data_IF_906591500722
#
_entry.id   IF_906591500722
#
_cell.length_a   1.000
_cell.length_b   1.000
_cell.length_c   1.000
_cell.angle_alpha   90.00
_cell.angle_beta   90.00
_cell.angle_gamma   90.00
#
_symmetry.space_group_name_H-M   'P 1'
#
loop_
_entity.id
_entity.type
_entity.pdbx_description
1 polymer ?
#
# COMPACT_ATOMS: atom_id res chain seq x y z
N UNK A 1 3.35 18.35 43.36
CA UNK A 1 4.04 18.94 42.77
C UNK A 1 4.59 17.20 41.49
N UNK A 2 3.73 17.53 40.66
CA UNK A 2 4.33 16.53 39.83
C UNK A 2 5.64 17.80 38.39
N UNK A 3 6.23 15.92 38.71
CA UNK A 3 7.88 16.87 37.85
C UNK A 3 7.56 17.63 36.75
N UNK A 4 8.12 18.95 36.40
CA UNK A 4 7.84 19.75 35.13
C UNK A 4 8.66 19.03 33.70
N UNK A 5 8.45 18.72 32.97
CA UNK A 5 8.98 18.01 31.93
C UNK A 5 9.86 19.30 31.43
N UNK A 6 10.61 18.78 30.50
CA UNK A 6 11.29 19.90 30.01
C UNK A 6 10.92 21.02 28.68
N UNK A 7 11.00 22.12 29.35
CA UNK A 7 10.39 23.22 28.20
C UNK A 7 10.72 22.52 26.34
N UNK A 8 11.56 21.86 26.37
CA UNK A 8 11.64 20.89 24.89
C UNK A 8 10.55 19.93 24.50
N UNK A 9 10.14 19.71 25.88
CA UNK A 9 9.19 18.42 25.55
C UNK A 9 7.78 18.71 25.14
N UNK A 10 7.54 19.95 25.82
CA UNK A 10 6.27 20.94 25.20
C UNK A 10 6.71 21.16 24.02
N UNK A 11 7.65 22.16 23.33
CA UNK A 11 7.53 22.48 22.29
C UNK A 11 7.24 21.24 20.95
N UNK A 12 7.78 20.21 21.46
CA UNK A 12 7.86 18.31 20.61
C UNK A 12 6.49 18.23 20.41
N UNK A 13 6.21 18.10 21.82
CA UNK A 13 4.71 17.81 21.72
C UNK A 13 3.45 18.36 20.76
N UNK A 14 3.82 19.94 21.01
CA UNK A 14 2.96 20.67 19.89
C UNK A 14 3.13 20.37 18.48
N UNK A 15 4.17 19.89 17.90
CA UNK A 15 4.76 19.60 16.89
C UNK A 15 3.95 18.10 16.36
N UNK A 16 4.28 17.16 17.92
CA UNK A 16 3.74 16.21 17.26
C UNK A 16 2.36 16.23 17.23
N UNK A 17 1.57 16.81 17.93
CA UNK A 17 -0.05 17.17 17.81
C UNK A 17 -0.54 17.35 16.48
N UNK A 18 0.66 18.23 16.00
CA UNK A 18 0.25 19.25 15.20
C UNK A 18 0.40 18.09 13.68
N UNK A 19 1.62 17.36 14.13
CA UNK A 19 2.13 16.73 12.31
C UNK A 19 0.87 15.41 12.50
N UNK A 20 0.43 14.94 13.43
CA UNK A 20 -0.94 13.77 13.38
C UNK A 20 -2.26 14.54 13.00
N UNK A 21 -2.67 15.80 13.54
CA UNK A 21 -3.89 16.42 13.13
C UNK A 21 -3.78 17.25 11.78
N UNK A 22 -2.70 18.04 11.66
CA UNK A 22 -2.88 18.48 10.19
C UNK A 22 -1.85 18.36 9.36
N UNK A 23 -1.19 17.14 9.30
CA UNK A 23 -0.76 16.62 8.32
C UNK A 23 -0.76 14.99 8.16
N UNK A 24 -1.12 14.20 8.84
CA UNK A 24 -1.40 12.94 8.75
C UNK A 24 -3.05 12.57 8.29
N UNK A 25 -3.65 13.08 9.19
CA UNK A 25 -5.24 12.76 9.72
C UNK A 25 -5.73 13.58 8.42
N UNK A 26 -5.26 14.70 7.13
CA UNK A 26 -6.30 14.70 5.96
C UNK A 26 -5.61 13.52 4.89
N UNK A 27 -4.84 12.93 5.43
CA UNK A 27 -4.16 12.23 4.24
C UNK A 27 -5.01 10.93 3.83
N UNK A 28 -5.35 10.71 5.60
CA UNK A 28 -5.47 8.94 5.37
C UNK A 28 -7.58 9.60 5.67
N UNK A 29 -7.84 10.46 6.24
CA UNK A 29 -9.36 10.81 5.59
C UNK A 29 -9.47 11.20 4.12
N UNK A 30 -8.81 11.22 2.87
CA UNK A 30 -8.46 11.28 1.84
C UNK A 30 -9.26 9.40 1.61
N UNK A 31 -8.32 9.01 2.02
CA UNK A 31 -8.12 7.21 1.62
C UNK A 31 -9.58 7.23 2.35
N UNK A 32 -9.92 7.03 3.45
CA UNK A 32 -11.17 6.76 4.32
C UNK A 32 -12.63 7.13 3.49
N UNK A 33 -12.53 8.66 2.45
CA UNK A 33 -13.68 9.00 1.83
C UNK A 33 -13.53 8.30 0.66
N UNK A 34 -12.39 8.03 -0.11
CA UNK A 34 -12.20 7.32 -1.41
C UNK A 34 -12.70 5.83 -1.47
N UNK A 35 -12.63 5.31 -0.16
CA UNK A 35 -12.85 3.63 -0.05
C UNK A 35 -14.28 3.65 1.14
N UNK A 36 -15.31 4.70 1.44
CA UNK A 36 -16.15 4.31 1.79
C UNK A 36 -16.22 4.10 3.31
N UNK A 37 -14.51 4.25 3.72
CA UNK A 37 -14.67 3.76 4.97
C UNK A 37 -14.60 4.65 6.21
N UNK A 38 -14.97 4.57 7.61
CA UNK A 38 -14.79 4.96 8.63
C UNK A 38 -13.66 5.57 9.16
N UNK A 39 -12.55 6.99 9.15
CA UNK A 39 -11.87 6.68 9.90
C UNK A 39 -11.81 7.51 11.61
N UNK A 40 -11.32 6.38 12.37
CA UNK A 40 -11.20 6.99 14.06
C UNK A 40 -9.64 7.78 14.18
N UNK A 41 -10.16 8.49 15.03
CA UNK A 41 -8.87 9.61 15.09
C UNK A 41 -8.72 9.99 16.81
N UNK A 42 -7.89 10.36 17.57
CA UNK A 42 -8.08 11.28 18.74
C UNK A 42 -8.88 12.83 19.06
N UNK A 43 -8.54 12.54 16.93
CA UNK A 43 -9.31 14.42 16.89
C UNK A 43 -10.06 14.44 16.08
N UNK A 44 -11.26 12.95 16.16
CA UNK A 44 -12.32 13.05 15.67
C UNK A 44 -13.64 12.27 17.14
N UNK A 45 -14.70 13.16 16.98
CA UNK A 45 -15.28 13.07 18.49
C UNK A 45 -16.48 12.05 18.04
N UNK A 46 -16.30 10.35 18.73
CA UNK A 46 -17.08 9.38 18.54
C UNK A 46 -17.63 9.26 19.74
N UNK A 47 -19.53 9.09 19.55
CA UNK A 47 -19.72 8.18 20.82
C UNK A 47 -19.92 6.62 21.16
N UNK A 48 -19.54 5.65 19.81
CA UNK A 48 -19.47 4.69 20.04
C UNK A 48 -17.85 3.76 21.04
N UNK A 49 -17.26 5.12 20.89
CA UNK A 49 -15.59 5.24 21.23
C UNK A 49 -15.39 6.27 22.03
N UNK A 50 -15.85 6.89 23.28
CA UNK A 50 -15.00 7.41 24.13
C UNK A 50 -13.41 7.40 24.67
N UNK A 51 -13.04 8.41 23.82
CA UNK A 51 -11.66 8.53 24.64
C UNK A 51 -10.01 7.80 24.08
N UNK A 52 -9.84 6.82 24.03
CA UNK A 52 -8.61 6.13 23.41
C UNK A 52 -9.04 5.18 22.60
N UNK A 53 -8.63 5.09 21.29
CA UNK A 53 -8.56 4.17 20.38
C UNK A 53 -7.72 3.14 21.00
N UNK A 54 -8.81 2.20 21.77
CA UNK A 54 -8.38 0.56 22.02
C UNK A 54 -8.69 -0.22 21.27
N UNK A 55 -7.26 -1.28 20.66
CA UNK A 55 -7.95 -2.20 19.98
C UNK A 55 -7.81 -3.20 20.32
N UNK A 56 -7.86 -4.88 20.81
CA UNK A 56 -7.35 -5.81 21.57
C UNK A 56 -6.13 -6.28 20.28
N UNK A 57 -5.41 -7.02 20.66
CA UNK A 57 -4.47 -8.26 20.53
C UNK A 57 -4.57 -9.64 20.42
N UNK A 58 -3.56 -9.96 19.82
CA UNK A 58 -3.53 -11.57 19.88
C UNK A 58 -3.57 -12.22 21.44
N UNK A 59 -3.03 -11.71 22.12
CA UNK A 59 -3.07 -11.98 23.53
C UNK A 59 -3.82 -11.13 24.32
N UNK A 60 -4.84 -10.78 24.55
CA UNK A 60 -6.01 -9.90 24.73
C UNK A 60 -5.04 -8.71 25.20
N UNK A 61 -4.30 -8.26 24.71
CA UNK A 61 -3.94 -6.71 25.31
C UNK A 61 -4.73 -5.87 25.00
N UNK A 62 -4.51 -4.45 25.32
CA UNK A 62 -5.35 -3.56 25.21
C UNK A 62 -4.21 -2.55 23.73
N UNK A 63 -4.17 -2.37 22.52
CA UNK A 63 -3.22 -1.67 22.22
C UNK A 63 -3.76 -0.16 21.83
N UNK A 64 -3.56 0.84 22.05
CA UNK A 64 -3.81 2.24 21.79
C UNK A 64 -3.16 2.77 20.94
N UNK A 65 -5.02 3.11 19.52
CA UNK A 65 -3.97 3.03 18.02
C UNK A 65 -3.70 4.27 17.87
N UNK A 66 -3.33 5.10 17.15
CA UNK A 66 -3.71 6.61 16.41
C UNK A 66 -4.39 6.65 15.30
N UNK A 67 -4.23 6.01 14.50
CA UNK A 67 -5.57 5.61 13.04
C UNK A 67 -6.22 4.56 13.26
N UNK A 68 -7.26 4.43 13.11
CA UNK A 68 -7.91 2.78 12.37
C UNK A 68 -9.03 3.51 11.52
N UNK A 69 -8.57 2.65 10.27
CA UNK A 69 -9.95 2.64 9.10
C UNK A 69 -10.66 1.83 9.56
N UNK A 70 -11.92 1.40 9.48
CA UNK A 70 -12.84 0.68 10.02
C UNK A 70 -13.98 0.77 8.47
N UNK A 71 -14.15 -0.60 8.22
CA UNK A 71 -15.65 -0.78 7.57
C UNK A 71 -16.80 -1.15 8.00
N UNK A 72 -17.82 0.10 7.87
CA UNK A 72 -19.36 0.02 8.47
C UNK A 72 -18.97 0.45 9.60
N UNK A 73 -18.27 1.15 10.15
CA UNK A 73 -18.30 2.05 11.66
C UNK A 73 -18.95 3.32 11.29
N UNK A 74 -19.22 3.93 12.12
CA UNK A 74 -19.90 5.39 12.31
C UNK A 74 -19.59 5.67 13.35
N UNK A 75 -20.15 6.99 13.59
CA UNK A 75 -19.82 8.06 15.27
C UNK A 75 -20.68 6.57 16.62
N UNK A 76 -21.83 5.77 16.03
CA UNK A 76 -22.67 5.39 17.01
C UNK A 76 -22.40 4.11 16.89
N UNK A 77 -21.87 3.81 16.35
CA UNK A 77 -20.87 1.86 15.81
C UNK A 77 -19.57 1.36 15.90
N UNK A 78 -18.75 0.16 16.09
CA UNK A 78 -17.78 0.28 15.50
C UNK A 78 -18.16 -0.93 14.29
N UNK A 79 -16.95 -0.35 13.88
CA UNK A 79 -17.10 -0.81 12.54
C UNK A 79 -15.46 -2.19 12.48
N UNK A 80 -15.43 -2.84 11.21
CA UNK A 80 -14.95 -4.13 11.18
C UNK A 80 -12.72 -3.30 11.02
N UNK A 81 -12.39 -3.46 11.77
CA UNK A 81 -10.58 -2.77 11.17
C UNK A 81 -10.34 -2.93 10.21
N UNK A 82 -9.34 -2.32 9.11
CA UNK A 82 -8.58 -2.45 8.05
C UNK A 82 -7.50 -1.74 7.86
N UNK A 83 -7.32 -1.09 8.83
CA UNK A 83 -5.78 -0.44 8.49
C UNK A 83 -5.73 -0.19 10.31
N UNK A 84 -4.46 -0.26 10.73
CA UNK A 84 -3.92 0.29 11.85
C UNK A 84 -2.68 1.43 10.95
N UNK A 85 -2.74 2.88 11.69
CA UNK A 85 -1.56 3.10 11.33
C UNK A 85 -1.26 4.15 12.59
N UNK A 86 -0.01 4.13 13.36
CA UNK A 86 0.87 4.55 13.92
C UNK A 86 1.64 6.46 13.37
N UNK A 87 1.55 7.11 14.08
CA UNK A 87 2.41 8.17 13.76
C UNK A 87 3.71 8.74 15.06
N UNK A 88 4.68 9.56 14.55
CA UNK A 88 5.08 10.37 15.11
C UNK A 88 6.24 11.28 14.94
N UNK A 89 6.25 12.16 15.76
CA UNK A 89 7.62 12.96 15.64
C UNK A 89 8.80 12.75 16.82
N UNK A 90 9.57 12.85 15.70
CA UNK A 90 11.24 12.68 17.01
C UNK A 90 12.87 13.88 16.54
N UNK A 91 13.09 14.28 16.73
CA UNK A 91 14.30 14.91 16.68
C UNK A 91 15.60 14.79 16.24
N UNK A 92 15.85 13.40 16.94
CA UNK A 92 16.98 12.75 17.24
C UNK A 92 16.65 10.93 16.98
N UNK A 93 17.56 10.57 15.89
CA UNK A 93 17.88 9.09 15.10
C UNK A 93 17.74 8.32 16.35
N UNK A 94 17.98 8.63 17.61
CA UNK A 94 17.82 7.66 18.25
C UNK A 94 16.49 7.34 18.87
N UNK A 95 15.88 8.00 18.99
CA UNK A 95 14.70 8.24 20.09
C UNK A 95 13.17 7.75 18.76
N UNK A 96 13.81 8.04 17.34
CA UNK A 96 12.92 7.89 16.34
C UNK A 96 12.98 6.58 16.21
N UNK A 97 14.47 5.87 16.32
CA UNK A 97 14.68 4.22 16.25
C UNK A 97 14.08 3.53 17.35
N UNK A 98 13.82 3.75 18.49
CA UNK A 98 13.05 3.41 19.45
C UNK A 98 11.42 3.55 19.39
N UNK A 99 10.84 4.57 18.83
CA UNK A 99 9.57 4.96 18.27
C UNK A 99 9.14 4.03 17.73
N UNK A 100 9.97 3.36 16.76
CA UNK A 100 9.78 2.90 15.77
C UNK A 100 9.19 1.31 16.06
N UNK A 101 10.28 1.16 16.57
CA UNK A 101 10.41 0.03 17.01
C UNK A 101 9.08 -0.36 17.86
N UNK A 102 8.82 0.74 18.86
CA UNK A 102 7.79 0.77 20.00
C UNK A 102 6.31 0.33 18.91
N UNK A 103 5.99 1.04 18.15
CA UNK A 103 5.15 1.22 17.41
C UNK A 103 4.97 -0.04 16.62
N UNK A 104 6.64 -0.69 15.70
CA UNK A 104 5.57 -1.58 15.13
C UNK A 104 6.08 -3.27 15.65
N UNK A 105 5.86 -2.98 17.28
CA UNK A 105 5.39 -3.55 18.53
C UNK A 105 4.66 -4.28 18.69
N UNK A 106 3.48 -2.83 18.69
CA UNK A 106 2.14 -2.87 18.83
C UNK A 106 1.16 -3.15 17.00
N UNK A 107 1.88 -2.75 16.44
CA UNK A 107 0.95 -3.15 15.30
C UNK A 107 1.43 -4.41 14.50
N UNK A 108 2.28 -5.34 14.72
CA UNK A 108 2.23 -6.80 13.92
C UNK A 108 1.36 -7.34 14.89
N UNK A 109 1.43 -7.59 16.20
CA UNK A 109 -0.07 -8.15 16.59
C UNK A 109 -1.06 -8.04 15.89
N UNK A 110 -1.64 -6.82 15.89
CA UNK A 110 -2.69 -6.11 14.99
C UNK A 110 -3.33 -7.10 13.69
N UNK A 111 -2.51 -7.75 12.91
CA UNK A 111 -2.79 -8.66 11.74
C UNK A 111 -3.37 -9.94 11.62
N UNK A 112 -2.35 -9.94 12.95
CA UNK A 112 -2.67 -11.75 13.20
C UNK A 112 -4.16 -11.60 14.17
N UNK A 113 -4.70 -11.10 14.90
CA UNK A 113 -6.19 -10.45 15.65
C UNK A 113 -7.34 -10.25 14.97
N UNK A 114 -6.90 -9.35 13.32
CA UNK A 114 -7.68 -8.72 12.59
C UNK A 114 -7.41 -9.09 11.13
N UNK A 115 -8.01 -9.72 10.86
CA UNK A 115 -7.63 -10.60 9.00
C UNK A 115 -7.80 -9.54 8.32
N UNK A 116 -8.92 -8.80 8.46
CA UNK A 116 -9.11 -7.57 7.59
C UNK A 116 -7.91 -6.49 7.36
N UNK A 117 -7.27 -6.56 8.52
CA UNK A 117 -6.13 -5.34 8.35
C UNK A 117 -5.17 -5.92 7.27
N UNK A 118 -5.54 -5.12 6.66
CA UNK A 118 -5.19 -5.49 4.98
C UNK A 118 -3.69 -4.28 5.03
N UNK A 119 -3.39 -3.03 5.93
CA UNK A 119 -2.57 -1.90 6.00
C UNK A 119 -1.98 -2.15 7.15
N UNK A 120 -0.84 -1.90 7.28
CA UNK A 120 -0.47 -1.55 8.71
C UNK A 120 0.98 -0.75 8.67
N UNK A 121 0.79 0.98 9.06
CA UNK A 121 1.67 2.10 8.52
C UNK A 121 2.47 2.49 9.90
N UNK A 122 3.28 3.47 9.70
CA UNK A 122 3.85 4.13 10.07
C UNK A 122 4.31 5.34 10.11
N UNK A 123 2.95 6.98 9.98
CA UNK A 123 3.77 7.82 9.86
C UNK A 123 4.79 8.62 10.07
N UNK A 124 5.86 8.69 9.65
CA UNK A 124 7.06 9.11 10.66
C UNK A 124 8.17 10.70 10.21
N UNK A 125 7.44 11.17 11.04
CA UNK A 125 8.31 12.97 10.75
C UNK A 125 9.66 12.66 11.79
N UNK A 126 10.63 13.48 11.50
CA UNK A 126 12.21 13.10 12.08
C UNK A 126 13.08 12.60 11.29
N UNK A 127 14.55 12.01 11.99
CA UNK A 127 15.57 11.61 11.55
C UNK A 127 15.58 10.03 11.96
N UNK A 128 15.88 9.41 10.70
CA UNK A 128 15.98 7.51 10.41
C UNK A 128 17.30 7.21 9.93
N UNK A 129 17.54 6.44 10.60
CA UNK A 129 18.49 5.40 10.25
C UNK A 129 18.11 4.70 9.49
N UNK A 130 19.20 3.74 8.22
CA UNK A 130 18.75 2.89 7.31
C UNK A 130 18.53 1.84 8.07
N UNK A 131 19.15 1.54 9.36
CA UNK A 131 18.75 -0.08 10.18
C UNK A 131 17.02 0.09 10.48
N UNK A 132 16.96 1.54 10.91
CA UNK A 132 15.49 1.67 11.66
C UNK A 132 14.47 1.53 10.41
N UNK A 133 14.77 2.32 9.41
CA UNK A 133 13.82 1.77 8.10
C UNK A 133 13.80 0.54 7.60
N UNK A 134 14.63 -0.44 7.67
CA UNK A 134 14.56 -1.32 7.47
C UNK A 134 14.07 -2.62 8.19
N UNK A 135 14.11 -2.35 8.97
CA UNK A 135 13.36 -2.78 10.75
C UNK A 135 12.21 -3.06 10.25
N UNK A 136 11.38 -1.88 10.29
CA UNK A 136 9.82 -1.61 9.82
C UNK A 136 9.49 -2.52 9.01
N UNK A 137 9.92 -2.29 7.65
CA UNK A 137 10.22 -2.69 6.38
C UNK A 137 9.95 -4.41 6.24
N UNK A 138 11.27 -5.27 7.35
CA UNK A 138 11.29 -6.44 7.29
C UNK A 138 9.77 -6.78 8.13
N UNK A 139 9.03 -5.96 9.04
CA UNK A 139 7.68 -6.93 10.11
C UNK A 139 6.73 -6.45 9.16
N UNK A 140 6.95 -6.43 7.76
CA UNK A 140 5.22 -5.61 6.79
C UNK A 140 4.98 -4.64 6.97
N UNK A 141 5.30 -3.44 7.72
CA UNK A 141 4.74 -2.64 8.07
C UNK A 141 5.08 -1.13 7.23
N UNK A 142 4.02 -0.78 6.17
CA UNK A 142 4.49 0.56 6.02
C UNK A 142 5.21 2.02 6.39
N UNK A 143 5.78 1.93 5.87
CA UNK A 143 6.69 3.44 6.37
C UNK A 143 6.74 5.08 5.59
N UNK A 144 5.42 5.64 5.98
CA UNK A 144 6.25 6.94 5.37
C UNK A 144 6.91 7.80 6.02
N UNK A 145 8.03 8.71 5.85
CA UNK A 145 8.97 9.28 6.61
C UNK A 145 8.80 10.92 5.47
N UNK A 146 8.73 11.88 6.97
CA UNK A 146 9.01 13.43 6.45
C UNK A 146 10.45 13.60 7.45
N UNK A 147 11.67 14.12 6.38
CA UNK A 147 12.75 14.05 7.08
C UNK A 147 12.54 15.48 7.81
N UNK A 148 13.56 15.52 8.87
CA UNK A 148 13.13 16.74 10.14
C UNK A 148 13.46 18.01 9.65
N UNK A 149 14.25 18.00 8.71
CA UNK A 149 15.20 19.43 7.85
C UNK A 149 13.40 19.92 7.05
N UNK A 150 12.89 19.04 6.86
CA UNK A 150 11.55 19.67 6.22
C UNK A 150 10.65 20.02 7.25
N UNK A 151 10.32 19.22 7.78
CA UNK A 151 9.77 19.53 8.99
C UNK A 151 10.02 21.37 9.72
N UNK A 152 11.31 21.33 10.10
CA UNK A 152 12.16 22.60 10.43
C UNK A 152 11.72 23.61 9.29
N UNK A 153 11.84 23.12 7.93
CA UNK A 153 12.33 24.39 7.25
C UNK A 153 10.56 24.90 6.83
N UNK A 154 9.56 24.21 7.20
CA UNK A 154 7.88 24.32 7.38
C UNK A 154 7.53 25.40 8.33
N UNK A 155 7.74 24.90 9.39
CA UNK A 155 7.58 26.24 10.40
C UNK A 155 8.54 27.31 10.50
N UNK A 156 9.92 27.15 9.85
CA UNK A 156 10.56 28.51 9.79
C UNK A 156 10.19 29.36 8.72
N UNK A 157 9.65 28.90 7.04
CA UNK A 157 9.03 29.49 6.31
C UNK A 157 7.93 30.20 6.57
N UNK A 158 7.09 29.61 7.54
CA UNK A 158 6.01 30.44 8.69
C UNK A 158 5.99 31.46 9.57
N UNK A 159 7.56 31.80 9.88
CA UNK A 159 7.96 32.31 11.00
C UNK A 159 8.05 31.78 12.08
N UNK A 160 8.15 30.45 11.98
CA UNK A 160 7.96 29.90 13.37
C UNK A 160 9.28 29.20 13.72
N UNK A 161 10.43 29.75 14.94
CA UNK A 161 11.43 28.92 15.26
C UNK A 161 11.40 27.71 15.78
N UNK A 162 10.62 26.57 14.90
CA UNK A 162 11.16 24.84 15.70
C UNK A 162 12.21 24.51 16.15
N UNK A 163 13.11 25.14 15.95
CA UNK A 163 14.29 24.50 16.12
C UNK A 163 14.90 24.93 17.78
N UNK A 164 15.26 23.58 18.46
CA UNK A 164 15.87 24.32 19.66
C UNK A 164 17.30 23.80 19.46
N UNK A 165 18.87 24.00 19.58
CA UNK A 165 19.93 24.04 19.62
C UNK A 165 20.06 22.79 21.35
N UNK A 166 20.58 21.92 21.15
CA UNK A 166 20.81 21.07 22.21
C UNK A 166 21.74 21.59 23.19
N UNK A 167 22.33 22.18 23.15
CA UNK A 167 23.49 23.04 24.14
C UNK A 167 22.84 24.47 24.09
N UNK A 168 21.32 24.78 23.89
CA UNK A 168 21.08 25.97 24.35
C UNK A 168 20.45 25.88 26.19
N UNK A 169 21.21 27.00 27.17
CA UNK A 169 20.34 26.93 27.85
C UNK A 169 19.06 26.59 28.69
N UNK A 170 18.56 26.10 29.69
CA UNK A 170 17.74 25.68 29.86
C UNK A 170 16.93 27.16 29.86
N UNK A 171 16.87 27.77 30.33
CA UNK A 171 16.02 29.26 30.35
C UNK A 171 15.64 29.85 28.94
N UNK A 172 16.51 30.04 27.68
CA UNK A 172 16.75 29.76 26.44
C UNK A 172 15.61 28.77 25.95
N UNK A 173 15.63 27.59 26.12
CA UNK A 173 15.00 26.43 25.51
C UNK A 173 13.38 26.91 26.00
N UNK A 174 13.32 27.74 27.47
CA UNK A 174 12.16 27.30 27.65
C UNK A 174 11.23 28.90 27.00
N UNK A 175 12.39 29.76 26.96
CA UNK A 175 11.87 31.40 26.09
C UNK A 175 11.52 31.19 24.44
N UNK A 176 11.88 30.28 23.88
CA UNK A 176 11.94 29.46 22.27
C UNK A 176 10.64 28.91 22.43
N UNK A 177 10.57 27.72 23.23
CA UNK A 177 8.95 27.07 23.69
C UNK A 177 8.00 28.02 23.73
N UNK A 178 8.04 29.22 24.66
CA UNK A 178 7.14 29.64 24.96
C UNK A 178 6.41 31.24 23.67
N UNK A 179 7.71 31.37 23.32
CA UNK A 179 7.62 31.92 21.79
C UNK A 179 6.85 31.51 20.69
N UNK A 180 7.20 30.41 20.20
CA UNK A 180 6.51 29.17 19.64
C UNK A 180 5.16 28.83 19.96
N UNK A 181 4.58 28.55 21.12
CA UNK A 181 3.33 28.41 21.39
C UNK A 181 2.56 29.75 20.94
N UNK A 182 3.26 30.40 21.77
CA UNK A 182 1.80 31.87 21.61
C UNK A 182 1.97 32.18 20.07
N UNK A 183 2.76 31.70 19.13
CA UNK A 183 2.72 32.03 17.73
C UNK A 183 2.29 31.31 17.01
N UNK A 184 1.90 30.38 17.57
CA UNK A 184 1.47 29.11 17.21
C UNK A 184 -0.28 28.84 16.84
N UNK A 185 -1.09 29.74 16.17
CA UNK A 185 -1.94 29.84 15.86
C UNK A 185 -2.81 28.75 15.04
N UNK A 186 -4.39 28.41 15.08
CA UNK A 186 -5.03 27.48 13.82
C UNK A 186 -4.71 28.11 12.49
N UNK A 187 -4.18 29.25 12.12
CA UNK A 187 -3.65 30.25 10.80
C UNK A 187 -2.45 29.37 10.54
N UNK A 188 -1.48 29.74 11.25
CA UNK A 188 -0.43 28.72 11.09
C UNK A 188 -0.35 27.83 11.07
N UNK A 189 -0.85 26.78 11.53
CA UNK A 189 -0.98 25.29 11.87
C UNK A 189 -1.43 25.00 10.48
N UNK A 190 -2.00 25.66 9.34
CA UNK A 190 -2.62 25.64 8.09
C UNK A 190 -1.68 25.89 7.25
N UNK A 191 -0.91 27.18 7.53
CA UNK A 191 -0.18 27.97 6.55
C UNK A 191 1.39 26.94 6.76
N UNK A 192 1.62 25.82 7.80
CA UNK A 192 2.97 24.82 7.86
C UNK A 192 2.53 23.71 7.13
N UNK A 193 1.35 22.95 7.27
CA UNK A 193 0.82 22.20 6.68
C UNK A 193 0.76 22.41 5.10
N UNK A 194 0.49 23.35 4.52
CA UNK A 194 0.96 23.93 2.93
C UNK A 194 2.51 24.08 2.44
N UNK A 195 3.03 24.53 4.06
CA UNK A 195 4.54 24.62 3.43
C UNK A 195 5.46 23.20 3.24
N UNK A 196 4.66 22.23 4.30
CA UNK A 196 5.42 20.89 4.21
C UNK A 196 4.80 20.07 3.04
N UNK A 197 3.42 20.18 2.84
CA UNK A 197 2.98 19.51 1.73
C UNK A 197 4.12 19.77 -0.04
N UNK A 198 4.48 21.56 -0.01
CA UNK A 198 5.27 21.66 -0.90
C UNK A 198 6.55 21.73 -0.82
N UNK A 199 6.78 21.51 0.31
CA UNK A 199 8.25 20.54 0.36
C UNK A 199 8.61 19.30 0.71
N UNK A 200 7.71 18.34 0.98
CA UNK A 200 7.52 17.30 0.89
C UNK A 200 7.65 16.83 -0.60
N UNK A 201 6.53 17.39 -1.64
CA UNK A 201 6.15 17.45 -3.03
C UNK A 201 4.94 16.77 -2.96
N UNK A 202 3.69 17.10 -3.40
CA UNK A 202 2.46 16.57 -3.23
C UNK A 202 2.53 15.12 -3.97
N UNK A 203 3.28 15.26 -5.38
CA UNK A 203 3.57 13.66 -5.83
C UNK A 203 4.02 12.43 -4.38
N UNK A 204 4.70 12.89 -4.06
CA UNK A 204 4.83 12.11 -2.75
C UNK A 204 3.79 11.30 -2.16
N UNK A 205 3.24 12.59 -1.77
CA UNK A 205 2.33 12.42 -0.51
C UNK A 205 1.01 11.30 -1.51
N UNK A 206 0.28 12.24 -2.58
CA UNK A 206 -0.71 11.14 -3.40
C UNK A 206 -0.44 9.62 -3.66
N UNK A 207 1.24 9.30 -3.89
CA UNK A 207 1.82 8.42 -4.21
C UNK A 207 1.85 7.69 -2.82
N UNK A 208 2.09 8.35 -1.71
CA UNK A 208 1.42 7.01 -0.37
C UNK A 208 0.09 7.17 -0.30
N UNK A 209 -0.53 8.27 -0.38
CA UNK A 209 -2.09 7.52 -0.71
C UNK A 209 -2.94 6.72 -1.26
N UNK A 210 -2.21 6.79 -2.38
CA UNK A 210 -2.49 5.67 -3.83
C UNK A 210 -1.96 4.26 -3.50
N UNK A 211 -0.74 4.22 -2.49
CA UNK A 211 -0.13 2.86 -2.01
C UNK A 211 -0.95 2.36 -0.49
N UNK A 212 -1.67 3.23 0.29
CA UNK A 212 -2.91 2.85 0.81
C UNK A 212 -4.10 2.52 0.12
N UNK A 213 -4.61 3.02 -0.62
CA UNK A 213 -5.99 2.78 -1.37
C UNK A 213 -5.58 1.16 -2.11
N UNK A 214 -4.72 1.14 -2.33
CA UNK A 214 -3.99 -0.14 -3.17
C UNK A 214 -4.07 -1.72 -1.99
N UNK A 215 -3.34 -1.47 -1.15
CA UNK A 215 -3.53 -2.45 -0.16
C UNK A 215 -5.02 -2.79 0.68
N UNK A 216 -5.55 -1.51 0.85
CA UNK A 216 -6.66 -1.56 1.29
C UNK A 216 -7.80 -2.78 0.10
N UNK A 217 -7.61 -1.75 -0.99
CA UNK A 217 -8.76 -2.13 -2.04
C UNK A 217 -8.07 -3.92 -2.44
N UNK A 218 -7.22 -4.31 -2.41
CA UNK A 218 -6.59 -5.69 -3.02
C UNK A 218 -7.80 -6.65 -2.62
N UNK A 219 -8.14 -7.53 -3.56
CA UNK A 219 -8.66 -8.46 -3.12
C UNK A 219 -8.07 -9.60 -3.57
N UNK A 220 -9.07 -10.57 -2.80
CA UNK A 220 -9.04 -12.28 -2.63
C UNK A 220 -8.60 -13.00 -4.14
N UNK A 221 -7.70 -13.40 -4.21
CA UNK A 221 -7.50 -14.23 -5.78
C UNK A 221 -7.25 -15.84 -5.94
N UNK A 222 -6.94 -15.75 -4.47
CA UNK A 222 -7.11 -17.88 -3.79
C UNK A 222 -7.02 -17.83 -2.73
N UNK A 223 -8.07 -19.16 -2.08
CA UNK A 223 -8.27 -18.59 -0.38
C UNK A 223 -8.02 -20.74 -0.35
N UNK A 224 -7.23 -21.00 0.82
CA UNK A 224 -6.95 -22.17 0.60
C UNK A 224 -7.41 -22.32 2.42
N UNK A 225 -7.76 -23.39 2.56
CA UNK A 225 -7.91 -24.32 4.12
C UNK A 225 -7.24 -25.88 3.81
N UNK A 226 -6.26 -25.74 4.79
CA UNK A 226 -5.61 -26.85 5.05
C UNK A 226 -6.19 -27.59 6.33
N UNK A 227 -6.31 -28.58 6.45
CA UNK A 227 -6.34 -29.25 8.00
C UNK A 227 -5.12 -29.66 8.41
N UNK A 228 -4.86 -29.05 10.07
CA UNK A 228 -3.82 -29.34 10.96
C UNK A 228 -2.78 -30.17 10.69
N UNK A 229 -3.59 -31.47 10.26
CA UNK A 229 -2.91 -32.73 10.19
C UNK A 229 -2.79 -33.44 8.74
N UNK A 230 -3.48 -32.97 8.29
CA UNK A 230 -3.15 -33.21 6.14
C UNK A 230 -2.55 -32.28 5.74
N UNK A 231 -1.72 -32.98 4.13
CA UNK A 231 -0.94 -32.82 3.79
C UNK A 231 -1.18 -31.64 2.26
N UNK A 232 -2.73 -32.43 1.91
CA UNK A 232 -3.36 -31.56 0.76
C UNK A 232 -4.15 -30.49 1.17
N UNK A 233 -3.74 -29.10 1.10
CA UNK A 233 -4.64 -28.17 0.86
C UNK A 233 -5.81 -28.02 0.30
N UNK A 234 -7.83 -27.56 0.67
CA UNK A 234 -8.30 -27.41 -0.18
C UNK A 234 -8.29 -26.14 -1.02
N UNK A 235 -8.41 -25.99 -2.19
CA UNK A 235 -8.11 -24.34 -2.79
C UNK A 235 -9.38 -24.24 -3.02
N UNK A 236 -9.56 -22.54 -3.03
CA UNK A 236 -11.08 -21.88 -3.68
C UNK A 236 -10.39 -20.90 -4.36
N UNK A 237 -11.11 -20.38 -5.66
CA UNK A 237 -11.41 -19.06 -6.05
C UNK A 237 -11.61 -18.13 -6.25
N UNK A 238 -12.76 -18.48 -5.52
CA UNK A 238 -13.59 -17.11 -4.49
C UNK A 238 -14.39 -17.15 -3.02
N UNK A 239 -14.70 -16.01 -2.89
CA UNK A 239 -14.58 -15.89 -1.08
C UNK A 239 -16.25 -16.53 -1.31
N UNK A 240 -16.95 -16.73 -2.16
CA UNK A 240 -18.29 -17.30 -2.07
C UNK A 240 -18.21 -18.44 -2.29
N UNK A 241 -17.19 -19.26 -2.74
CA UNK A 241 -16.96 -21.00 -2.83
C UNK A 241 -16.90 -21.67 -1.62
N UNK A 242 -16.24 -20.16 -0.58
CA UNK A 242 -15.47 -21.05 0.80
C UNK A 242 -16.37 -21.05 1.60
N UNK A 243 -17.57 -19.74 1.28
CA UNK A 243 -18.81 -19.69 2.17
C UNK A 243 -20.06 -21.04 2.11
N UNK A 244 -20.42 -21.56 1.21
CA UNK A 244 -20.87 -22.54 0.52
C UNK A 244 -20.00 -23.72 1.47
N UNK A 245 -18.68 -23.59 1.49
CA UNK A 245 -17.93 -24.90 2.06
C UNK A 245 -18.00 -24.81 3.42
N UNK A 246 -18.06 -23.87 3.97
CA UNK A 246 -17.34 -23.79 5.68
C UNK A 246 -18.97 -24.37 6.34
N UNK A 247 -20.25 -24.43 5.79
CA UNK A 247 -21.08 -25.52 6.41
C UNK A 247 -20.84 -26.64 6.53
N UNK A 248 -20.28 -27.10 6.28
CA UNK A 248 -20.11 -28.79 6.32
C UNK A 248 -18.92 -29.03 7.00
N UNK A 249 -18.45 -28.52 7.50
CA UNK A 249 -17.58 -28.93 8.09
C UNK A 249 -17.36 -29.10 9.63
N UNK A 250 -16.19 -30.21 9.80
CA UNK A 250 -15.86 -30.80 11.68
C UNK A 250 -14.71 -30.24 12.23
N UNK A 251 -13.61 -29.52 11.78
CA UNK A 251 -12.31 -29.75 11.70
C UNK A 251 -11.34 -28.77 11.87
N UNK A 252 -10.23 -28.50 12.64
CA UNK A 252 -9.18 -27.06 12.57
C UNK A 252 -8.81 -27.41 11.38
N UNK A 253 -8.87 -25.83 10.95
CA UNK A 253 -7.98 -25.37 9.55
C UNK A 253 -7.27 -24.21 9.61
N UNK A 254 -6.04 -23.87 8.76
CA UNK A 254 -4.80 -23.08 8.13
C UNK A 254 -5.91 -22.57 7.41
N UNK A 255 -6.03 -21.13 7.28
CA UNK A 255 -6.59 -20.09 6.41
C UNK A 255 -5.88 -19.18 5.65
N UNK A 256 -5.71 -19.61 4.33
CA UNK A 256 -4.59 -19.03 3.79
C UNK A 256 -5.61 -17.63 2.70
N UNK A 257 -4.83 -16.59 2.22
CA UNK A 257 -5.76 -16.03 1.28
C UNK A 257 -4.10 -15.35 0.08
N UNK A 258 -4.21 -15.66 -0.95
CA UNK A 258 -3.02 -14.65 -1.34
C UNK A 258 -4.01 -13.26 -2.13
N UNK A 259 -3.81 -12.44 -1.86
CA UNK A 259 -4.35 -11.02 -2.73
C UNK A 259 -4.11 -10.43 -4.31
N UNK A 260 -4.76 -9.82 -4.31
CA UNK A 260 -4.42 -9.41 -5.75
C UNK A 260 -2.99 -8.03 -5.70
N UNK A 261 -2.89 -7.58 -4.69
CA UNK A 261 -1.43 -6.87 -4.55
C UNK A 261 -0.53 -7.68 -4.50
N UNK A 262 -0.48 -9.22 -4.37
CA UNK A 262 0.43 -10.38 -4.45
C UNK A 262 0.91 -10.36 -2.72
N UNK A 263 0.60 -9.65 -2.08
CA UNK A 263 0.70 -10.06 -0.66
C UNK A 263 -0.37 -11.47 0.03
N UNK A 264 0.40 -11.75 1.33
CA UNK A 264 -0.29 -13.17 1.85
C UNK A 264 -1.00 -13.13 3.28
N UNK A 265 -2.21 -13.54 3.31
CA UNK A 265 -2.67 -13.72 4.66
C UNK A 265 -2.41 -15.32 5.27
N UNK A 266 -1.89 -15.57 6.31
CA UNK A 266 -2.31 -17.22 6.85
C UNK A 266 -3.28 -16.42 8.80
N UNK A 267 -3.94 -17.64 8.57
CA UNK A 267 -4.47 -17.50 10.36
C UNK A 267 -4.90 -18.96 10.48
N UNK A 268 -4.32 -19.31 12.25
CA UNK A 268 -4.55 -20.81 12.22
C UNK A 268 -6.01 -20.51 13.39
N UNK A 269 -6.97 -20.59 12.62
CA UNK A 269 -8.01 -21.06 13.75
C UNK A 269 -8.51 -22.15 14.97
N UNK A 270 -8.37 -21.55 15.65
CA UNK A 270 -8.37 -22.29 17.36
C UNK A 270 -10.12 -23.13 17.23
N UNK A 271 -11.18 -22.71 16.36
CA UNK A 271 -12.19 -22.54 16.35
C UNK A 271 -12.96 -22.86 15.16
N UNK A 272 -14.29 -23.86 14.58
CA UNK A 272 -15.06 -23.57 13.60
C UNK A 272 -15.88 -21.62 13.24
N UNK A 273 -16.13 -21.65 14.56
CA UNK A 273 -16.62 -20.36 15.08
C UNK A 273 -15.86 -19.41 14.78
N UNK A 274 -14.42 -19.20 14.38
CA UNK A 274 -13.35 -18.41 14.95
C UNK A 274 -13.00 -18.30 13.48
N UNK A 275 -13.22 -19.29 12.36
CA UNK A 275 -12.95 -19.63 10.94
C UNK A 275 -13.84 -18.58 10.63
N UNK A 276 -15.34 -19.09 10.63
CA UNK A 276 -16.45 -18.55 10.06
C UNK A 276 -16.69 -16.59 10.36
N UNK A 277 -16.28 -16.72 11.48
CA UNK A 277 -16.47 -14.87 12.01
C UNK A 277 -15.36 -14.39 10.95
N UNK A 278 -14.11 -14.98 11.03
CA UNK A 278 -12.97 -14.28 9.93
C UNK A 278 -13.50 -14.70 8.56
N UNK A 279 -13.83 -15.40 8.12
CA UNK A 279 -13.88 -15.58 6.71
C UNK A 279 -15.16 -14.54 6.29
N UNK A 280 -16.30 -14.47 7.29
CA UNK A 280 -17.63 -13.82 6.88
C UNK A 280 -16.93 -11.70 6.96
N UNK A 281 -15.96 -11.57 7.60
CA UNK A 281 -15.22 -10.16 7.74
C UNK A 281 -14.18 -9.80 6.55
N UNK A 282 -13.82 -11.19 6.30
CA UNK A 282 -12.91 -10.43 4.83
C UNK A 282 -14.02 -10.64 3.69
N UNK A 283 -15.24 -11.12 3.64
CA UNK A 283 -16.35 -11.53 2.48
C UNK A 283 -17.10 -10.34 2.41
N UNK A 284 -17.41 -9.74 4.02
CA UNK A 284 -17.55 -8.22 3.64
C UNK A 284 -17.14 -7.06 3.31
N UNK A 285 -15.74 -7.56 3.35
CA UNK A 285 -14.81 -6.43 3.00
C UNK A 285 -14.38 -5.91 1.39
N UNK A 286 -14.43 -7.46 1.34
CA UNK A 286 -14.16 -8.24 -0.40
C UNK A 286 -15.58 -7.33 -1.49
N UNK A 287 -16.41 -7.85 -0.62
CA UNK A 287 -18.00 -7.35 -1.16
C UNK A 287 -17.92 -5.70 -1.39
N UNK A 288 -18.03 -5.05 -0.27
CA UNK A 288 -18.01 -3.57 -0.11
C UNK A 288 -16.78 -3.30 -1.11
N UNK A 289 -15.34 -3.63 -1.40
CA UNK A 289 -14.48 -3.61 -2.43
C UNK A 289 -14.88 -3.49 -4.02
N UNK A 290 -15.84 -4.46 -4.21
CA UNK A 290 -15.91 -4.77 -5.57
C UNK A 290 -17.39 -3.91 -5.64
N UNK A 291 -18.44 -3.53 -5.03
CA UNK A 291 -19.40 -2.62 -5.34
C UNK A 291 -18.39 -1.21 -5.15
N UNK A 292 -17.30 -0.74 -4.98
CA UNK A 292 -16.75 0.49 -5.29
C UNK A 292 -16.43 -0.10 -6.48
N UNK A 293 -15.81 -0.96 -6.89
CA UNK A 293 -15.49 -0.85 -8.41
C UNK A 293 -16.34 -0.66 -9.09
N UNK A 294 -17.56 -1.17 -9.20
CA UNK A 294 -18.61 -1.48 -9.80
C UNK A 294 -19.41 -0.28 -10.42
N UNK A 295 -19.03 0.77 -8.66
CA UNK A 295 -19.60 2.05 -9.09
C UNK A 295 -18.93 3.13 -9.95
N UNK A 296 -17.51 2.37 -10.38
CA UNK A 296 -16.40 3.50 -11.07
C UNK A 296 -16.57 3.46 -12.69
N UNK A 297 -17.85 1.99 -13.08
CA UNK A 297 -17.38 1.43 -14.44
C UNK A 297 -18.72 2.14 -14.51
N UNK A 298 -19.62 2.97 -13.68
CA UNK A 298 -20.80 3.58 -14.53
C UNK A 298 -20.10 5.11 -14.96
N UNK A 299 -21.08 5.31 -16.61
CA UNK A 299 -20.33 6.19 -17.14
C UNK A 299 -20.48 7.74 -16.60
N UNK A 300 -19.39 8.65 -16.42
CA UNK A 300 -19.78 9.65 -15.66
C UNK A 300 -20.87 10.89 -16.21
N UNK A 301 -21.17 11.13 -16.16
CA UNK A 301 -22.45 12.32 -16.64
C UNK A 301 -21.51 13.23 -17.88
N UNK A 302 -21.93 13.29 -18.71
CA UNK A 302 -20.88 14.26 -19.20
C UNK A 302 -20.00 15.34 -18.98
N UNK A 303 -18.78 15.10 -19.43
CA UNK A 303 -17.51 16.04 -19.26
C UNK A 303 -17.00 15.77 -20.27
N UNK A 304 -16.46 16.94 -21.52
CA UNK A 304 -15.98 16.85 -22.31
C UNK A 304 -14.37 17.00 -22.13
N UNK A 305 -13.59 15.73 -22.20
CA UNK A 305 -12.35 15.94 -23.24
C UNK A 305 -11.64 14.72 -23.01
N UNK A 306 -11.79 13.44 -23.79
CA UNK A 306 -11.09 12.32 -23.22
C UNK A 306 -9.73 11.83 -23.73
N UNK A 307 -8.97 12.87 -24.05
CA UNK A 307 -7.49 12.89 -24.63
C UNK A 307 -6.52 13.36 -23.53
N UNK A 308 -6.90 13.79 -22.20
CA UNK A 308 -5.46 14.30 -21.23
C UNK A 308 -5.18 13.92 -20.27
N UNK A 309 -6.44 13.03 -19.64
CA UNK A 309 -6.12 12.66 -18.47
C UNK A 309 -6.43 11.17 -18.25
N UNK A 310 -6.08 10.29 -18.99
CA UNK A 310 -6.02 8.79 -18.90
C UNK A 310 -4.38 8.33 -18.72
N UNK A 311 -3.63 9.17 -19.07
CA UNK A 311 -1.96 8.86 -19.27
C UNK A 311 -1.65 9.10 -18.07
N UNK A 312 -2.27 10.37 -17.21
CA UNK A 312 -1.30 10.79 -15.88
C UNK A 312 -2.05 9.76 -14.64
N UNK A 313 -2.85 8.74 -14.66
CA UNK A 313 -3.26 8.31 -13.51
C UNK A 313 -2.79 6.91 -12.94
N UNK A 314 -2.18 6.44 -13.53
CA UNK A 314 -0.95 4.75 -12.53
C UNK A 314 0.08 5.21 -12.73
N UNK A 315 0.16 5.33 -11.13
CA UNK A 315 1.65 5.01 -10.37
C UNK A 315 1.23 4.13 -9.12
N UNK A 316 1.94 2.87 -8.97
CA UNK A 316 2.07 1.67 -7.98
C UNK A 316 1.37 0.27 -8.79
N UNK A 317 2.68 -0.17 -7.87
CA UNK A 317 2.60 -1.90 -8.37
C UNK A 317 1.45 -2.81 -8.85
N UNK A 318 0.37 -2.11 -7.95
CA UNK A 318 -1.16 -2.79 -7.98
C UNK A 318 -1.89 -2.38 -9.50
N UNK A 319 -1.43 -1.36 -10.13
CA UNK A 319 -2.54 -1.11 -11.39
C UNK A 319 -1.17 -1.32 -12.44
N UNK A 320 -0.70 -2.04 -12.43
CA UNK A 320 0.22 -3.04 -13.50
C UNK A 320 -0.63 -4.25 -13.69
N UNK A 321 -1.26 -4.75 -13.07
CA UNK A 321 -2.43 -5.62 -13.34
C UNK A 321 -3.55 -5.18 -14.73
N UNK A 322 -3.85 -3.98 -14.32
CA UNK A 322 -4.97 -3.65 -14.51
C UNK A 322 -4.30 -2.91 -15.81
N UNK A 323 -3.03 -2.21 -15.98
CA UNK A 323 -2.77 -2.10 -17.45
C UNK A 323 -2.83 -3.20 -18.13
N UNK A 324 -2.32 -4.49 -17.70
CA UNK A 324 -2.58 -5.61 -18.24
C UNK A 324 -3.66 -6.22 -18.94
N UNK A 325 -5.05 -5.67 -17.48
CA UNK A 325 -5.74 -6.23 -18.19
C UNK A 325 -6.55 -5.36 -18.91
N UNK A 326 -6.58 -4.01 -19.45
CA UNK A 326 -6.90 -3.56 -19.98
C UNK A 326 -5.86 -3.52 -21.91
N UNK A 327 -4.74 -3.72 -21.61
CA UNK A 327 -3.74 -4.01 -22.58
C UNK A 327 -4.65 -5.59 -23.16
N UNK A 328 -4.53 -6.20 -22.75
CA UNK A 328 -5.34 -7.79 -22.50
C UNK A 328 -6.89 -7.64 -23.49
N UNK A 329 -7.57 -6.63 -23.06
CA UNK A 329 -9.08 -6.29 -23.29
C UNK A 329 -8.77 -5.76 -24.44
N UNK A 330 -7.88 -4.91 -24.83
CA UNK A 330 -7.81 -4.41 -26.18
C UNK A 330 -6.88 -5.18 -27.20
N UNK A 331 -6.21 -6.17 -26.70
CA UNK A 331 -5.74 -7.17 -27.78
C UNK A 331 -7.25 -8.10 -28.52
N UNK A 332 -7.35 -8.51 -27.45
CA UNK A 332 -8.30 -9.75 -27.05
C UNK A 332 -9.57 -8.71 -28.19
N UNK A 333 -10.23 -8.25 -27.97
CA UNK A 333 -11.00 -6.88 -29.28
C UNK A 333 -10.42 -7.04 -30.42
N UNK A 334 -9.05 -7.00 -30.47
CA UNK A 334 -8.40 -6.70 -31.88
C UNK A 334 -8.60 -8.35 -32.69
N UNK A 335 -8.87 -9.35 -31.98
CA UNK A 335 -8.49 -10.70 -32.53
C UNK A 335 -9.63 -11.41 -32.40
N UNK A 336 -10.40 -11.43 -31.31
CA UNK A 336 -12.09 -11.86 -31.59
C UNK A 336 -12.92 -10.85 -32.45
N UNK A 337 -13.38 -11.61 -33.76
CA UNK A 337 -14.43 -11.29 -34.32
C UNK A 337 -15.13 -10.49 -35.23
N UNK A 338 -14.84 -9.75 -36.48
CA UNK A 338 -15.38 -10.26 -37.55
C UNK A 338 -17.12 -9.33 -37.60
N UNK A 339 -16.46 -8.08 -37.68
CA UNK A 339 -17.21 -7.29 -39.14
C UNK A 339 -16.51 -5.95 -39.32
N UNK A 340 -15.96 -6.01 -40.85
CA UNK A 340 -15.26 -4.95 -41.71
C UNK A 340 -15.45 -3.74 -41.41
N UNK A 341 -16.75 -3.69 -41.11
CA UNK A 341 -17.61 -2.55 -41.05
C UNK A 341 -17.13 -1.25 -39.84
N UNK A 342 -16.23 -1.58 -38.87
CA UNK A 342 -16.24 -1.33 -37.82
C UNK A 342 -14.87 -0.92 -37.47
N UNK A 343 -13.95 -0.93 -38.29
CA UNK A 343 -12.52 -0.86 -38.42
C UNK A 343 -11.89 0.57 -38.60
N UNK A 344 -12.17 1.64 -37.85
CA UNK A 344 -11.17 2.31 -38.00
C UNK A 344 -11.00 3.02 -36.38
N UNK A 345 -9.57 1.95 -35.92
CA UNK A 345 -8.91 2.16 -34.29
C UNK A 345 -7.63 2.59 -35.00
N UNK A 346 -6.59 3.26 -34.50
CA UNK A 346 -5.62 3.44 -35.20
C UNK A 346 -4.31 2.63 -34.38
N UNK A 347 -3.44 2.12 -35.18
CA UNK A 347 -1.95 1.20 -34.82
C UNK A 347 -1.27 2.68 -33.88
N UNK A 348 -1.42 3.47 -34.11
CA UNK A 348 -1.10 4.88 -33.43
C UNK A 348 -1.54 4.49 -31.98
N UNK A 349 -2.53 4.29 -31.27
CA UNK A 349 -2.60 4.17 -29.88
C UNK A 349 -2.37 3.40 -29.46
N UNK A 350 -2.03 2.35 -29.94
CA UNK A 350 -1.04 0.85 -29.26
C UNK A 350 0.31 1.55 -28.99
N UNK A 351 0.85 2.09 -29.85
CA UNK A 351 2.55 2.72 -30.05
C UNK A 351 2.65 3.59 -29.08
N UNK A 352 0.90 4.59 -28.45
CA UNK A 352 1.19 5.64 -27.28
C UNK A 352 0.79 5.09 -26.29
N UNK A 353 0.68 3.76 -26.03
CA UNK A 353 -0.31 3.35 -24.80
C UNK A 353 1.14 2.75 -24.67
N UNK A 354 2.28 2.33 -25.36
CA UNK A 354 3.71 1.55 -25.30
C UNK A 354 4.35 2.67 -24.31
N UNK A 355 5.03 3.89 -25.51
CA UNK A 355 5.75 4.78 -24.94
C UNK A 355 5.14 5.49 -23.61
N UNK A 356 4.06 5.34 -23.40
CA UNK A 356 3.66 5.91 -21.89
C UNK A 356 4.08 5.27 -20.69
N UNK A 357 3.82 4.06 -21.13
CA UNK A 357 4.29 2.96 -20.12
C UNK A 357 5.81 2.37 -20.00
N UNK A 358 6.80 2.67 -21.03
CA UNK A 358 7.97 2.69 -20.75
C UNK A 358 8.85 3.82 -20.01
N UNK A 359 7.98 5.13 -20.61
CA UNK A 359 8.15 6.98 -19.71
C UNK A 359 7.92 6.42 -18.36
N UNK A 360 7.05 5.93 -17.98
CA UNK A 360 6.50 5.88 -16.26
C UNK A 360 7.29 4.83 -15.97
N UNK A 361 8.34 3.73 -16.27
CA UNK A 361 9.22 2.47 -15.82
C UNK A 361 10.51 3.06 -15.67
N UNK A 362 11.22 4.06 -17.34
CA UNK A 362 11.95 4.49 -16.78
C UNK A 362 12.09 5.73 -15.59
N UNK A 363 11.32 6.32 -15.60
CA UNK A 363 10.99 7.25 -13.94
C UNK A 363 10.74 6.57 -13.12
N UNK A 364 10.50 5.28 -12.57
CA UNK A 364 10.62 4.41 -11.71
C UNK A 364 11.74 3.85 -11.53
N UNK A 365 12.76 3.55 -12.49
CA UNK A 365 13.94 2.87 -12.41
C UNK A 365 15.26 3.95 -11.97
N UNK A 366 14.81 5.55 -12.81
CA UNK A 366 15.44 6.21 -12.56
C UNK A 366 15.78 6.82 -10.85
N UNK A 367 14.47 6.15 -10.02
CA UNK A 367 14.26 6.89 -8.82
C UNK A 367 14.87 5.87 -7.84
N UNK A 368 15.25 4.78 -8.22
CA UNK A 368 15.84 3.62 -7.73
C UNK A 368 17.37 3.08 -7.84
N UNK A 369 18.55 3.02 -7.26
CA UNK A 369 19.82 2.68 -7.87
C UNK A 369 19.41 1.24 -8.59
N UNK A 370 19.72 0.84 -9.76
CA UNK A 370 19.70 0.06 -10.83
C UNK A 370 19.85 -1.08 -10.67
N UNK A 371 20.62 -1.33 -9.63
CA UNK A 371 20.43 -2.80 -9.03
C UNK A 371 19.96 -3.24 -8.22
N UNK A 372 18.79 -2.61 -7.36
CA UNK A 372 17.67 -2.59 -6.77
C UNK A 372 17.05 -3.95 -6.90
N UNK A 373 16.27 -4.66 -5.49
CA UNK A 373 15.57 -5.91 -5.79
C UNK A 373 14.56 -5.30 -6.26
N UNK A 374 13.51 -3.83 -5.58
CA UNK A 374 12.48 -3.83 -6.26
C UNK A 374 12.95 -2.87 -7.59
N UNK A 375 13.70 -2.56 -8.30
CA UNK A 375 14.13 -2.41 -9.62
C UNK A 375 13.07 -3.64 -10.37
N UNK A 376 14.21 -4.69 -10.03
CA UNK A 376 14.44 -5.89 -11.14
C UNK A 376 12.81 -6.60 -10.78
N UNK A 377 12.26 -6.16 -10.28
CA UNK A 377 11.09 -6.77 -9.93
C UNK A 377 10.00 -6.33 -10.90
N UNK A 378 10.21 -4.64 -11.22
CA UNK A 378 9.18 -4.02 -11.76
C UNK A 378 9.97 -4.11 -13.41
N UNK A 379 11.44 -4.80 -13.44
CA UNK A 379 12.03 -5.09 -14.90
C UNK A 379 11.38 -6.66 -15.46
N UNK A 380 11.16 -7.23 -14.24
CA UNK A 380 10.60 -8.71 -14.38
C UNK A 380 9.35 -8.43 -15.23
N UNK A 381 8.61 -7.09 -14.46
CA UNK A 381 7.04 -6.87 -14.95
C UNK A 381 6.97 -6.35 -16.52
N UNK A 382 7.67 -5.86 -16.84
CA UNK A 382 7.50 -5.37 -18.01
C UNK A 382 7.87 -6.37 -19.04
N UNK A 383 8.95 -7.56 -18.67
CA UNK A 383 8.93 -8.33 -19.36
C UNK A 383 8.13 -9.18 -19.98
N UNK A 384 6.81 -8.98 -18.67
CA UNK A 384 5.46 -9.58 -19.57
C UNK A 384 4.60 -9.15 -19.78
N UNK A 385 4.48 -7.87 -19.97
CA UNK A 385 4.10 -6.70 -21.15
C UNK A 385 4.96 -7.14 -22.69
N UNK A 386 5.71 -7.14 -23.24
CA UNK A 386 6.44 -7.58 -24.33
C UNK A 386 6.03 -8.64 -24.52
N UNK A 387 5.97 -9.80 -23.74
CA UNK A 387 5.22 -11.36 -23.64
C UNK A 387 4.17 -11.19 -24.06
N UNK A 388 3.44 -10.32 -23.73
CA UNK A 388 2.06 -10.03 -24.07
C UNK A 388 1.63 -9.83 -25.52
N UNK A 389 2.59 -8.43 -25.98
CA UNK A 389 2.41 -7.87 -27.34
C UNK A 389 3.66 -8.85 -27.82
N UNK A 390 4.18 -10.23 -27.76
CA UNK A 390 4.74 -11.13 -28.94
C UNK A 390 6.14 -10.52 -29.04
N UNK A 391 6.32 -9.56 -28.62
CA UNK A 391 8.23 -9.08 -28.63
C UNK A 391 8.66 -9.88 -27.22
N UNK A 392 9.16 -11.73 -28.05
CA UNK A 392 9.96 -12.80 -26.92
C UNK A 392 11.28 -11.78 -26.38
N UNK A 393 11.92 -11.43 -27.84
CA UNK A 393 13.35 -10.99 -27.29
C UNK A 393 13.35 -10.03 -26.59
N UNK A 394 12.61 -8.82 -26.56
CA UNK A 394 12.84 -8.28 -25.51
C UNK A 394 12.47 -8.09 -24.47
N UNK A 395 11.42 -8.86 -24.51
CA UNK A 395 10.88 -9.69 -22.84
C UNK A 395 12.20 -10.41 -22.39
N UNK A 396 12.46 -11.35 -22.86
CA UNK A 396 14.06 -12.37 -22.54
C UNK A 396 14.96 -11.42 -21.74
N UNK A 397 15.09 -10.24 -23.06
CA UNK A 397 16.55 -9.51 -22.23
C UNK A 397 16.02 -8.74 -20.94
N UNK A 398 15.04 -8.49 -20.69
CA UNK A 398 14.55 -7.70 -19.52
C UNK A 398 14.62 -8.46 -18.35
N UNK A 399 13.62 -9.62 -18.77
CA UNK A 399 13.57 -10.82 -17.87
C UNK A 399 14.92 -11.39 -17.26
N UNK A 400 15.69 -11.46 -18.18
CA UNK A 400 17.00 -12.06 -17.42
C UNK A 400 18.38 -11.03 -16.64
N UNK A 401 17.85 -9.87 -16.97
CA UNK A 401 18.36 -8.48 -16.52
C UNK A 401 17.80 -8.20 -14.90
N UNK A 402 16.27 -8.43 -14.85
CA UNK A 402 15.93 -8.45 -13.57
C UNK A 402 16.24 -9.89 -12.72
N UNK A 403 16.68 -11.42 -13.16
CA UNK A 403 16.86 -12.25 -12.77
C UNK A 403 18.59 -12.59 -12.07
N UNK A 404 19.15 -11.54 -13.04
CA UNK A 404 20.56 -11.44 -12.93
C UNK A 404 20.70 -10.60 -11.42
N UNK A 405 19.80 -9.36 -11.54
CA UNK A 405 20.39 -8.38 -10.32
C UNK A 405 19.82 -9.04 -9.32
N UNK A 406 18.62 -9.69 -8.92
CA UNK A 406 18.15 -10.44 -8.10
C UNK A 406 18.95 -11.33 -7.54
N UNK A 407 19.56 -12.11 -7.91
CA UNK A 407 20.35 -13.23 -7.95
C UNK A 407 22.02 -12.55 -7.31
N UNK A 408 22.20 -11.16 -7.81
CA UNK A 408 23.28 -10.47 -7.03
C UNK A 408 23.12 -10.14 -5.61
N UNK A 409 21.68 -9.48 -5.65
CA UNK A 409 21.09 -8.89 -4.49
C UNK A 409 20.53 -9.76 -3.09
N UNK A 410 20.19 -11.00 -3.82
CA UNK A 410 19.25 -11.77 -2.94
C UNK A 410 19.79 -13.43 -2.86
N UNK A 411 20.50 -13.87 -3.74
CA UNK A 411 21.18 -14.88 -3.96
C UNK A 411 20.28 -16.15 -4.83
N UNK A 412 20.54 -16.96 -5.79
CA UNK A 412 19.91 -17.31 -6.09
C UNK A 412 19.01 -18.59 -5.68
N UNK A 413 18.86 -18.69 -4.39
CA UNK A 413 17.56 -19.88 -3.46
C UNK A 413 16.65 -18.67 -3.25
N UNK A 414 16.70 -17.48 -2.97
CA UNK A 414 15.73 -16.51 -2.95
C UNK A 414 14.33 -16.79 -3.32
N UNK A 415 13.01 -16.60 -2.80
CA UNK A 415 12.17 -16.63 -3.67
C UNK A 415 11.73 -15.74 -4.92
N UNK A 416 12.06 -14.54 -4.59
CA UNK A 416 11.71 -13.93 -5.76
C UNK A 416 12.80 -13.88 -6.84
N UNK A 417 14.05 -14.44 -6.75
CA UNK A 417 14.80 -15.13 -7.97
C UNK A 417 14.74 -16.23 -8.65
N UNK A 418 14.19 -17.25 -7.79
CA UNK A 418 13.28 -18.36 -8.40
C UNK A 418 12.10 -17.79 -9.36
N UNK A 419 11.39 -17.15 -8.41
CA UNK A 419 9.98 -16.89 -9.44
C UNK A 419 10.45 -16.06 -10.66
N UNK A 420 11.11 -15.12 -10.83
CA UNK A 420 11.53 -14.42 -12.02
C UNK A 420 12.68 -15.42 -13.21
N UNK A 421 12.75 -16.33 -12.24
CA UNK A 421 13.75 -17.77 -13.16
C UNK A 421 12.97 -18.22 -13.99
N UNK A 422 11.71 -19.01 -13.04
CA UNK A 422 10.43 -19.67 -14.10
C UNK A 422 9.98 -18.77 -14.38
N UNK A 423 9.73 -17.50 -14.70
CA UNK A 423 9.34 -16.45 -16.01
C UNK A 423 9.79 -16.55 -16.74
N UNK A 424 11.66 -16.31 -16.89
CA UNK A 424 12.18 -16.22 -18.07
C UNK A 424 12.49 -17.62 -18.87
N UNK A 425 12.47 -18.78 -18.00
CA UNK A 425 12.16 -20.30 -18.57
C UNK A 425 10.87 -20.20 -19.48
N UNK A 426 9.94 -19.81 -19.22
CA UNK A 426 8.67 -19.70 -19.84
C UNK A 426 8.43 -19.17 -20.75
N UNK A 427 9.68 -17.71 -20.56
CA UNK A 427 9.64 -16.64 -22.15
C UNK A 427 10.14 -16.95 -22.96
N UNK A 428 11.44 -18.30 -22.74
CA UNK A 428 12.35 -18.65 -23.39
C UNK A 428 11.61 -19.60 -24.42
N UNK A 429 10.77 -20.54 -23.68
CA UNK A 429 9.77 -21.83 -24.20
C UNK A 429 8.73 -21.27 -25.47
N UNK A 430 8.21 -20.22 -25.04
CA UNK A 430 7.37 -19.24 -26.03
C UNK A 430 8.49 -18.88 -27.08
N UNK A 431 9.01 -18.16 -27.14
CA UNK A 431 9.78 -17.86 -28.13
C UNK A 431 10.56 -18.66 -29.35
N UNK A 432 10.31 -20.05 -28.28
CA UNK A 432 10.78 -21.32 -29.27
C UNK A 432 9.96 -21.60 -30.26
N UNK A 433 8.56 -21.64 -29.40
CA UNK A 433 7.67 -22.03 -29.87
C UNK A 433 7.38 -21.05 -31.38
N UNK A 434 7.20 -20.24 -31.14
CA UNK A 434 6.76 -18.98 -32.26
C UNK A 434 7.96 -18.76 -33.60
N UNK A 435 8.91 -19.11 -33.12
CA UNK A 435 10.21 -19.46 -34.13
C UNK A 435 9.83 -21.03 -34.69
N UNK A 436 9.25 -21.99 -34.75
CA UNK A 436 9.30 -23.21 -35.61
C UNK A 436 7.58 -22.90 -35.76
N UNK A 437 8.38 -23.29 -37.69
CA UNK A 437 7.15 -23.31 -38.71
C UNK A 437 6.28 -23.79 -38.56
N UNK A 438 5.92 -25.70 -37.63
CA UNK A 438 5.39 -26.27 -38.39
C UNK A 438 4.07 -26.83 -37.13
N UNK A 439 2.97 -26.45 -37.34
CA UNK A 439 1.81 -26.63 -37.00
C UNK A 439 0.40 -26.20 -37.67
N UNK A 440 0.90 -25.46 -38.65
CA UNK A 440 -0.41 -25.93 -39.54
C UNK A 440 -0.92 -27.00 -40.64
N UNK A 441 -1.03 -27.91 -39.79
CA UNK A 441 -1.97 -29.14 -40.65
C UNK A 441 -3.33 -29.06 -41.02
N UNK A 442 -3.29 -28.14 -42.12
CA UNK A 442 -4.92 -27.73 -42.54
C UNK A 442 -5.32 -29.72 -42.90
N UNK A 443 -6.99 -30.04 -42.51
CA UNK A 443 -7.44 -30.69 -42.99
C UNK A 443 -7.54 -31.12 -44.71
N UNK A 444 -7.25 -32.06 -44.57
CA UNK A 444 -6.66 -32.98 -46.07
C UNK A 444 -8.39 -33.69 -46.59
N UNK A 445 -8.42 -33.40 -47.97
CA UNK A 445 -9.57 -34.15 -48.79
C UNK A 445 -11.01 -32.85 -48.66
#
# INVERSE_FOLDING_TARGET
MSQSASSGHKMDKLIEDWHEEYFVLPLLQEVARSLGLYLDSRFIERKARPGKILWEDRDGNSVNCDFVLELGGDDERLGVPTAFIECFWRRGSRHSKDKAREDSGKLTPMRDTHPTARFLGIIAAGDFTALSVDWVKSRGIDLFRVPKQKIIAAFQQCGLSADCPDNASKKNKIKIARAFAKNFSELKKKEVQKALTDLVGPAVIHSYVDRVKAALSALPQEITLALRHDSAPIVFKSVLEVSEFLDSLKESYVYRIAYTDGSEFEKIAASMEELKDTHSKIARLTDHMNALYQKKDEPPPELSDPGNNRGRAYYGLGDYQKARGLLREVLEVAHSESDPALIDKDPDDCEKARELLEQTLESAIQNLEPNHPDAAIRQSSLATVYQDLGDYETAQNLCQQAHDTLVAALGKKHPRAKKVKKHLDHIKARRAASSDPLSGSGPDA
#
